data_IF_981066794723
#
_entry.id   IF_981066794723
#
_cell.length_a   1.000
_cell.length_b   1.000
_cell.length_c   1.000
_cell.angle_alpha   90.00
_cell.angle_beta   90.00
_cell.angle_gamma   90.00
#
_symmetry.space_group_name_H-M   'P 1'
#
loop_
_entity.id
_entity.type
_entity.pdbx_description
1 polymer ?
#
# COMPACT_ATOMS: atom_id res chain seq x y z
N UNK A 1 21.10 11.10 -19.93
CA UNK A 1 20.53 10.50 -18.70
C UNK A 1 21.07 11.33 -17.43
N UNK A 2 20.74 11.99 -16.65
CA UNK A 2 20.79 12.43 -15.29
C UNK A 2 20.21 12.65 -14.33
N UNK A 3 18.88 11.79 -14.55
CA UNK A 3 17.48 11.68 -13.88
C UNK A 3 17.55 10.86 -12.30
N UNK A 4 18.53 10.31 -11.89
CA UNK A 4 18.70 8.77 -10.94
C UNK A 4 19.22 9.72 -9.80
N UNK A 5 19.27 10.83 -9.16
CA UNK A 5 20.14 11.17 -8.53
C UNK A 5 19.14 12.52 -6.89
N UNK A 6 17.95 12.34 -7.15
CA UNK A 6 17.02 13.19 -6.91
C UNK A 6 15.42 12.63 -6.90
N UNK A 7 14.56 13.12 -5.52
CA UNK A 7 13.75 12.15 -5.40
C UNK A 7 12.54 12.74 -6.45
N UNK A 8 12.16 12.31 -7.34
CA UNK A 8 11.53 11.97 -8.61
C UNK A 8 10.14 12.71 -7.90
N UNK A 9 9.86 13.72 -8.27
CA UNK A 9 8.21 14.17 -8.19
C UNK A 9 7.22 13.71 -8.96
N UNK A 10 7.64 12.30 -8.69
CA UNK A 10 5.85 11.56 -9.25
C UNK A 10 5.19 10.93 -8.44
N UNK A 11 3.82 10.76 -7.99
CA UNK A 11 3.27 9.56 -7.33
C UNK A 11 3.30 8.32 -7.76
N UNK A 12 3.47 7.08 -7.32
CA UNK A 12 3.60 6.13 -7.96
C UNK A 12 1.72 5.63 -8.25
N UNK A 13 1.67 4.90 -9.07
CA UNK A 13 0.37 4.05 -9.33
C UNK A 13 -0.03 3.13 -8.20
N UNK A 14 0.88 2.25 -7.72
CA UNK A 14 0.62 1.25 -7.01
C UNK A 14 1.89 1.55 -5.57
N UNK A 15 1.52 1.59 -4.79
CA UNK A 15 2.47 1.54 -3.32
C UNK A 15 2.50 0.49 -1.97
N UNK A 16 2.95 -0.10 -1.30
CA UNK A 16 2.78 -1.10 -0.42
C UNK A 16 3.79 -0.57 0.86
N UNK A 17 3.16 -0.33 1.68
CA UNK A 17 3.76 0.18 3.42
C UNK A 17 3.61 -1.34 4.25
N UNK A 18 4.36 -1.52 4.60
CA UNK A 18 4.54 -2.66 5.66
C UNK A 18 5.11 -1.81 6.88
N UNK A 19 3.97 -2.20 7.97
CA UNK A 19 4.13 -1.50 9.59
C UNK A 19 4.90 -1.88 9.81
N UNK A 20 6.27 -1.12 10.80
CA UNK A 20 7.16 -1.41 11.21
C UNK A 20 6.95 -1.92 12.79
N UNK A 21 6.96 -2.33 13.38
CA UNK A 21 6.80 -2.21 15.23
C UNK A 21 7.01 -1.00 15.90
N UNK A 22 7.82 0.24 15.43
CA UNK A 22 8.28 1.39 16.12
C UNK A 22 7.18 1.99 15.33
N UNK A 23 6.32 2.24 14.08
CA UNK A 23 5.35 3.07 13.54
C UNK A 23 4.13 3.25 14.06
N UNK A 24 3.57 4.48 14.40
CA UNK A 24 2.19 4.68 14.86
C UNK A 24 1.15 4.26 14.06
N UNK A 25 0.25 3.19 13.77
CA UNK A 25 -0.88 3.05 12.85
C UNK A 25 -1.71 3.78 11.85
N UNK A 26 -1.83 4.92 13.26
CA UNK A 26 -2.53 6.15 12.52
C UNK A 26 -1.28 7.46 11.81
N UNK A 27 -0.44 7.13 11.56
CA UNK A 27 0.81 8.27 11.13
C UNK A 27 0.75 7.40 9.71
N UNK A 28 1.21 6.13 9.57
CA UNK A 28 1.14 5.35 8.53
C UNK A 28 0.07 5.39 7.56
N UNK A 29 -1.20 5.16 8.63
CA UNK A 29 -2.46 5.47 7.90
C UNK A 29 -2.78 6.72 7.04
N UNK A 30 -2.29 8.03 7.80
CA UNK A 30 -2.29 9.14 7.12
C UNK A 30 -1.63 9.49 5.59
N UNK A 31 -0.34 8.60 5.77
CA UNK A 31 0.50 8.70 4.65
C UNK A 31 0.00 7.38 3.63
N UNK A 32 -0.45 7.23 4.10
CA UNK A 32 -1.38 6.32 2.77
C UNK A 32 -2.90 7.25 2.29
N UNK A 33 -3.26 7.97 3.43
CA UNK A 33 -4.37 8.76 2.56
C UNK A 33 -3.66 9.78 1.95
N UNK A 34 -2.53 10.61 1.93
CA UNK A 34 -1.68 11.45 1.16
C UNK A 34 -1.48 10.57 0.22
N UNK A 35 -0.78 9.73 0.04
CA UNK A 35 -0.52 8.59 -1.46
C UNK A 35 -1.77 8.54 -2.19
N UNK A 36 -3.11 8.19 -1.59
CA UNK A 36 -4.20 8.44 -2.00
C UNK A 36 -4.45 9.42 -3.30
N UNK A 37 -4.62 11.04 -2.09
CA UNK A 37 -4.98 11.93 -2.70
C UNK A 37 -3.82 12.89 -3.78
N UNK A 38 -2.71 12.29 -3.57
CA UNK A 38 -1.81 12.38 -4.73
C UNK A 38 -1.79 11.98 -5.72
N UNK A 39 -3.13 10.87 -5.98
CA UNK A 39 -3.10 10.55 -7.32
C UNK A 39 -3.00 8.53 -7.13
N UNK A 40 -2.17 7.94 -6.38
CA UNK A 40 -2.08 6.53 -6.15
C UNK A 40 -3.35 6.11 -6.53
N UNK A 41 -3.38 5.17 -7.38
CA UNK A 41 -4.44 3.95 -8.04
C UNK A 41 -4.93 3.45 -6.68
N UNK A 42 -3.53 2.11 -6.37
CA UNK A 42 -3.34 1.24 -5.34
C UNK A 42 -2.91 1.40 -4.33
N UNK A 43 -3.05 1.73 -3.07
CA UNK A 43 -2.04 1.14 -1.46
C UNK A 43 -2.19 -0.09 -0.67
N UNK A 44 -1.35 -0.67 -0.20
CA UNK A 44 -1.79 -1.59 0.67
C UNK A 44 -0.92 -1.18 1.95
N UNK A 45 -1.22 -1.32 2.95
CA UNK A 45 -0.94 -0.68 4.31
C UNK A 45 -0.53 -2.42 4.88
N UNK A 46 -0.14 -3.01 5.50
CA UNK A 46 0.21 -4.12 5.80
C UNK A 46 0.48 -4.16 7.29
N UNK A 47 -0.27 -4.68 7.95
CA UNK A 47 0.13 -4.72 9.29
C UNK A 47 0.19 -6.41 10.05
N UNK A 48 1.72 -6.72 9.85
CA UNK A 48 2.16 -8.08 10.12
C UNK A 48 1.74 -8.22 11.75
N UNK A 49 1.78 -7.40 12.33
CA UNK A 49 0.79 -7.95 14.63
C UNK A 49 -0.02 -8.48 14.36
N UNK A 50 -1.10 -7.61 13.80
CA UNK A 50 -2.85 -8.23 13.48
C UNK A 50 -3.12 -9.29 12.22
N UNK A 51 -1.96 -9.30 11.43
CA UNK A 51 -2.23 -10.20 9.93
C UNK A 51 -3.42 -9.27 9.30
N UNK A 52 -3.12 -7.91 9.19
CA UNK A 52 -4.52 -7.37 8.65
C UNK A 52 -3.56 -6.38 7.45
N UNK A 53 -4.56 -6.67 6.50
CA UNK A 53 -4.18 -5.46 5.32
C UNK A 53 -5.22 -4.72 5.07
N UNK A 54 -5.10 -3.77 4.99
CA UNK A 54 -5.68 -1.99 4.79
C UNK A 54 -5.37 -1.85 3.33
N UNK A 55 -6.43 -2.05 2.21
CA UNK A 55 -6.94 -1.31 1.14
C UNK A 55 -7.35 -0.11 0.87
N UNK A 56 -6.52 0.66 -0.22
CA UNK A 56 -6.10 1.81 -0.48
C UNK A 56 -6.93 2.34 -1.67
N UNK A 57 -7.95 2.26 -2.42
CA UNK A 57 -8.60 2.61 -3.83
C UNK A 57 -8.37 3.85 -4.46
N UNK A 58 -8.08 4.68 -5.26
CA UNK A 58 -8.65 6.04 -5.37
C UNK A 58 -10.21 5.73 -5.84
N UNK A 59 -10.44 6.88 -5.72
CA UNK A 59 -12.31 7.17 -5.84
C UNK A 59 -12.70 6.66 -5.01
N UNK A 60 -12.90 5.88 -4.01
CA UNK A 60 -13.18 4.92 -2.67
C UNK A 60 -13.37 6.21 -1.38
N UNK A 61 -13.87 6.35 -0.40
CA UNK A 61 -14.29 6.96 0.44
C UNK A 61 -13.08 6.53 2.07
N UNK A 62 -13.41 5.22 1.59
CA UNK A 62 -12.67 4.24 3.51
C UNK A 62 -11.63 3.29 2.51
N UNK A 63 -10.83 2.60 3.21
CA UNK A 63 -10.16 1.83 3.01
C UNK A 63 -10.82 0.30 3.20
N UNK A 64 -10.50 -0.85 2.38
CA UNK A 64 -10.96 -2.26 2.43
C UNK A 64 -10.50 -2.64 3.40
N UNK A 65 -10.80 -3.44 4.55
CA UNK A 65 -9.52 -4.04 5.24
C UNK A 65 -10.18 -6.16 5.02
N UNK A 66 -8.53 -6.96 4.85
CA UNK A 66 -9.19 -7.67 4.88
C UNK A 66 -7.71 -8.44 6.16
N UNK A 67 -8.60 -9.52 6.52
CA UNK A 67 -7.47 -10.04 8.10
C UNK A 67 -7.38 -11.66 7.53
N UNK A 68 -5.99 -11.91 7.92
CA UNK A 68 -5.28 -12.69 7.70
C UNK A 68 -5.17 -13.32 5.91
N UNK A 69 -5.43 -12.33 4.94
CA UNK A 69 -5.39 -12.77 3.56
C UNK A 69 -4.38 -14.12 3.66
N UNK A 70 -4.25 -14.66 2.52
CA UNK A 70 -2.91 -15.50 1.98
C UNK A 70 -2.68 -15.14 1.16
N UNK A 71 -3.20 -14.37 0.26
CA UNK A 71 -2.79 -13.37 -1.11
C UNK A 71 -3.51 -12.44 -1.54
N UNK A 72 -2.97 -11.13 -2.39
CA UNK A 72 -3.29 -10.34 -2.59
C UNK A 72 -2.74 -9.63 -4.35
N UNK A 73 -4.05 -9.55 -4.71
CA UNK A 73 -3.78 -9.42 -6.27
C UNK A 73 -3.43 -7.56 -6.89
N UNK A 74 -2.86 -7.45 -7.67
CA UNK A 74 -2.48 -5.83 -8.04
C UNK A 74 -3.42 -5.88 -9.08
N UNK A 75 -4.59 -5.67 -8.79
CA UNK A 75 -6.12 -5.68 -9.90
C UNK A 75 -5.25 -4.99 -11.05
N UNK A 76 -6.12 -4.09 -11.74
CA UNK A 76 -5.75 -3.64 -13.04
C UNK A 76 -4.57 -2.13 -12.89
N UNK A 77 -3.96 -2.21 -11.65
CA UNK A 77 -3.32 -1.22 -11.55
C UNK A 77 -1.75 -1.82 -12.01
N UNK A 78 -1.55 -3.21 -11.28
CA UNK A 78 -0.28 -3.80 -11.96
C UNK A 78 -1.14 -5.68 -12.46
N UNK A 79 -1.22 -5.36 -13.49
CA UNK A 79 -2.09 -6.92 -13.71
C UNK A 79 -1.22 -8.37 -13.82
N UNK A 80 -1.97 -8.86 -13.64
CA UNK A 80 -0.79 -10.45 -13.25
C UNK A 80 0.15 -10.21 -11.91
N UNK A 81 0.07 -9.16 -11.23
CA UNK A 81 0.98 -9.23 -9.99
C UNK A 81 -0.01 -9.77 -8.82
N UNK A 82 0.42 -10.78 -8.25
CA UNK A 82 -0.21 -11.17 -7.07
C UNK A 82 1.05 -11.52 -5.95
N UNK A 83 0.77 -10.82 -4.75
CA UNK A 83 1.59 -11.12 -3.34
C UNK A 83 1.35 -12.66 -2.58
N UNK A 84 2.04 -13.13 -1.97
CA UNK A 84 1.73 -14.37 -0.96
C UNK A 84 2.52 -14.00 0.02
N UNK A 85 1.33 -13.37 1.12
CA UNK A 85 1.41 -12.86 2.29
C UNK A 85 1.80 -14.07 3.58
N UNK A 86 1.61 -15.41 3.07
CA UNK A 86 2.09 -16.53 3.89
C UNK A 86 3.56 -16.41 4.52
N UNK A 87 4.25 -15.42 3.81
CA UNK A 87 5.75 -15.45 4.09
C UNK A 87 6.09 -14.47 4.63
N UNK A 88 4.73 -13.50 5.06
CA UNK A 88 5.37 -11.86 5.68
C UNK A 88 4.99 -12.14 6.76
N UNK A 89 3.78 -12.94 7.30
CA UNK A 89 3.00 -13.17 8.73
C UNK A 89 4.61 -13.98 9.22
#
# INVERSE_FOLDING_TARGET
QQQKTRFLPLCPDFVIELLSPSDRLKETQEKMQEYRQNGTRLGWLINRQQQQVEIYRQGHATAEILISPTSLSAEEVLPGFVLNLEKIW
#
